data_IF_334994076738
#
_entry.id   IF_334994076738
#
_cell.length_a   1.000
_cell.length_b   1.000
_cell.length_c   1.000
_cell.angle_alpha   90.00
_cell.angle_beta   90.00
_cell.angle_gamma   90.00
#
_symmetry.space_group_name_H-M   'P 1'
#
loop_
_entity.id
_entity.type
_entity.pdbx_description
1 polymer ?
#
# COMPACT_ATOMS: atom_id res chain seq x y z
N UNK A 1 -14.73 -2.24 10.02
CA UNK A 1 -13.40 -3.11 10.07
C UNK A 1 -12.56 -2.58 10.18
N UNK A 2 -11.88 -3.83 11.02
CA UNK A 2 -10.10 -3.09 11.58
C UNK A 2 -9.16 -2.78 10.52
N UNK A 3 -9.63 -2.86 9.09
CA UNK A 3 -8.43 -2.87 7.97
C UNK A 3 -9.36 -2.18 6.58
N UNK A 4 -8.53 -0.80 6.48
CA UNK A 4 -8.81 -0.25 5.17
C UNK A 4 -8.34 -1.02 3.75
N UNK A 5 -8.94 -0.71 3.19
CA UNK A 5 -8.08 -1.08 1.46
C UNK A 5 -7.93 0.13 0.49
N UNK A 6 -6.18 0.62 0.42
CA UNK A 6 -6.48 1.51 -0.96
C UNK A 6 -6.39 1.07 -1.94
N UNK A 7 -7.83 1.35 -3.15
CA UNK A 7 -7.59 1.00 -4.44
C UNK A 7 -6.46 1.39 -4.88
N UNK A 8 -6.53 2.78 -5.34
CA UNK A 8 -5.63 3.33 -6.10
C UNK A 8 -4.85 4.88 -5.78
N UNK A 9 -3.77 4.86 -5.77
CA UNK A 9 -3.29 6.46 -5.41
C UNK A 9 -2.44 6.83 -6.79
N UNK A 10 -2.86 8.12 -6.86
CA UNK A 10 -1.68 9.15 -7.99
C UNK A 10 -1.50 9.97 -7.58
N UNK A 11 -0.48 10.38 -8.07
CA UNK A 11 0.00 11.77 -7.74
C UNK A 11 1.12 12.22 -9.41
N UNK A 12 1.27 13.10 -9.39
CA UNK A 12 2.53 13.79 -10.13
C UNK A 12 3.50 13.40 -9.75
N UNK A 13 4.58 12.65 -10.78
CA UNK A 13 5.90 12.17 -10.69
C UNK A 13 6.69 14.05 -10.31
N UNK A 14 6.50 15.30 -11.35
CA UNK A 14 7.51 16.12 -10.98
C UNK A 14 7.32 16.61 -9.84
N UNK A 15 6.86 16.26 -8.76
CA UNK A 15 7.07 16.99 -7.07
C UNK A 15 7.55 15.86 -6.45
N UNK A 16 8.99 15.94 -6.25
CA UNK A 16 9.24 15.14 -5.03
C UNK A 16 8.88 15.50 -3.60
N UNK A 17 8.33 13.86 -2.82
CA UNK A 17 7.88 13.71 -1.76
C UNK A 17 5.79 13.86 -1.86
N UNK A 18 5.62 13.86 -3.01
CA UNK A 18 3.44 14.31 -3.29
C UNK A 18 3.41 12.86 -2.79
N UNK A 19 3.59 11.76 -3.20
CA UNK A 19 2.95 10.52 -3.15
C UNK A 19 3.01 10.29 -1.29
N UNK A 20 3.71 10.51 -0.81
CA UNK A 20 4.42 10.16 0.53
C UNK A 20 3.42 11.50 1.21
N UNK A 21 3.24 12.37 0.77
CA UNK A 21 2.30 13.77 1.56
C UNK A 21 0.80 13.15 1.20
N UNK A 22 0.55 12.79 -0.16
CA UNK A 22 -1.07 12.50 -0.07
C UNK A 22 -1.51 10.95 0.33
N UNK A 23 -0.58 9.94 0.84
CA UNK A 23 -0.64 9.12 1.98
C UNK A 23 -0.96 9.65 3.16
N UNK A 24 -0.05 10.09 3.59
CA UNK A 24 -0.31 10.77 4.91
C UNK A 24 -1.50 11.42 5.58
N UNK A 25 -2.14 12.18 4.50
CA UNK A 25 -2.95 13.47 4.40
C UNK A 25 -4.27 12.28 4.40
N UNK A 26 -3.93 11.16 3.18
CA UNK A 26 -5.15 10.00 3.21
C UNK A 26 -5.53 9.36 4.52
N UNK A 27 -4.58 9.02 5.29
CA UNK A 27 -4.16 8.09 6.55
C UNK A 27 -4.83 8.89 7.89
N UNK A 28 -4.80 10.34 7.79
CA UNK A 28 -4.70 11.11 8.71
C UNK A 28 -6.43 11.60 8.94
N UNK A 29 -7.15 11.65 7.67
CA UNK A 29 -8.62 11.88 7.87
C UNK A 29 -9.53 10.72 7.18
N UNK A 30 -9.40 9.95 6.78
CA UNK A 30 -10.17 8.63 5.88
C UNK A 30 -9.91 7.19 6.85
N UNK A 31 -8.80 7.14 7.31
CA UNK A 31 -7.88 5.92 7.80
C UNK A 31 -7.89 5.88 9.78
N UNK A 32 -8.81 6.83 10.21
CA UNK A 32 -8.52 7.24 11.20
C UNK A 32 -9.25 6.29 12.02
N UNK A 33 -10.01 5.18 12.08
CA UNK A 33 -10.84 4.12 12.81
C UNK A 33 -10.39 3.32 12.30
N UNK A 34 -9.25 2.67 11.58
CA UNK A 34 -8.52 1.02 11.11
C UNK A 34 -7.29 1.06 11.51
N UNK A 35 -7.37 -0.47 12.37
CA UNK A 35 -5.90 0.06 12.62
C UNK A 35 -4.90 -0.51 11.93
N UNK A 36 -5.46 -1.23 10.92
CA UNK A 36 -4.71 -1.88 9.73
C UNK A 36 -5.20 -0.86 8.05
N UNK A 37 -3.64 -0.29 7.47
CA UNK A 37 -4.34 -0.46 5.90
C UNK A 37 -3.56 -0.87 4.97
N UNK A 38 -4.21 -1.85 4.26
CA UNK A 38 -4.05 -2.54 2.65
C UNK A 38 -3.26 -1.75 1.62
N UNK A 39 -2.20 -1.49 1.41
CA UNK A 39 -2.22 -0.88 0.28
C UNK A 39 -1.41 -1.56 -1.18
N UNK A 40 -2.32 -2.79 -1.05
CA UNK A 40 -1.99 -3.49 -2.36
C UNK A 40 -0.46 -4.16 -2.47
N UNK A 41 -0.28 -4.89 -3.55
CA UNK A 41 0.50 -5.57 -4.22
C UNK A 41 1.77 -4.60 -4.69
N UNK A 42 3.62 -4.61 -4.84
CA UNK A 42 4.30 -3.72 -5.61
C UNK A 42 4.30 -4.40 -7.12
N UNK A 43 3.57 -5.28 -7.73
CA UNK A 43 3.73 -5.62 -8.72
C UNK A 43 4.79 -6.09 -9.29
N UNK A 44 5.92 -6.62 -8.76
CA UNK A 44 7.39 -6.52 -8.74
C UNK A 44 7.80 -5.07 -9.12
N UNK A 45 7.56 -4.56 -8.89
CA UNK A 45 8.06 -3.04 -10.01
C UNK A 45 8.99 -2.97 -8.58
N UNK A 46 10.50 -2.80 -8.81
CA UNK A 46 11.29 -2.30 -7.31
C UNK A 46 11.33 -1.13 -6.89
N UNK A 47 10.66 0.16 -7.97
CA UNK A 47 10.83 1.16 -7.41
C UNK A 47 9.22 1.13 -6.21
N UNK A 48 8.42 0.98 -6.58
CA UNK A 48 6.49 0.27 -6.18
C UNK A 48 7.33 -0.52 -4.67
N UNK A 49 7.95 -1.42 -4.65
CA UNK A 49 8.42 -2.10 -3.57
C UNK A 49 9.15 -1.02 -2.63
N UNK A 50 10.01 -0.21 -2.75
CA UNK A 50 10.67 0.32 -1.76
C UNK A 50 10.09 1.28 -1.49
N UNK A 51 9.03 1.99 -1.57
CA UNK A 51 7.91 3.20 -2.04
C UNK A 51 7.66 2.49 -0.93
N UNK A 52 6.78 0.77 -0.76
CA UNK A 52 5.95 0.29 -0.08
C UNK A 52 6.95 -0.10 1.09
N UNK A 53 7.80 -0.51 0.83
CA UNK A 53 8.54 -1.02 2.48
C UNK A 53 9.45 0.13 3.22
N UNK A 54 9.85 1.84 2.65
CA UNK A 54 9.72 3.01 3.36
C UNK A 54 8.79 2.74 4.33
N UNK A 55 7.56 2.31 4.43
CA UNK A 55 6.45 2.85 5.34
C UNK A 55 6.31 1.73 6.96
N UNK A 56 8.30 0.59 6.65
CA UNK A 56 7.98 -0.10 7.82
C UNK A 56 6.65 -0.33 7.86
N UNK A 57 5.98 -1.49 6.75
CA UNK A 57 5.05 -2.17 7.14
C UNK A 57 4.88 -3.37 7.71
N UNK A 58 4.05 -3.28 8.73
CA UNK A 58 4.07 -4.74 10.29
C UNK A 58 4.05 -5.64 9.46
N UNK A 59 3.11 -6.14 7.94
CA UNK A 59 2.68 -7.67 7.20
C UNK A 59 3.54 -6.98 5.82
N UNK A 60 4.10 -8.02 4.86
CA UNK A 60 3.93 -8.16 3.92
C UNK A 60 3.64 -9.68 3.34
N UNK A 61 2.60 -9.77 2.75
CA UNK A 61 1.40 -10.96 2.61
C UNK A 61 2.47 -11.48 1.33
N UNK A 62 2.87 -12.67 0.75
CA UNK A 62 3.06 -13.31 0.35
C UNK A 62 1.39 -14.19 0.10
N UNK A 63 1.23 -14.31 -1.51
CA UNK A 63 -0.13 -14.70 -2.03
C UNK A 63 0.28 -15.98 -2.71
N UNK A 64 -0.69 -17.24 -2.79
CA UNK A 64 -0.15 -18.14 -3.28
C UNK A 64 -1.49 -18.91 -3.98
N UNK A 65 -1.10 -19.86 -5.02
CA UNK A 65 -2.23 -20.55 -6.11
C UNK A 65 -1.34 -22.05 -5.42
N UNK A 66 -2.99 -22.70 -5.36
CA UNK A 66 -3.21 -23.87 -4.87
C UNK A 66 -3.71 -24.37 -6.27
N UNK A 67 -3.20 -25.63 -6.57
CA UNK A 67 -3.52 -25.98 -8.48
C UNK A 67 -4.02 -27.56 -7.29
N UNK A 68 -4.83 -28.20 -7.75
CA UNK A 68 -4.93 -29.42 -7.91
C UNK A 68 -4.83 -30.17 -8.78
N UNK A 69 -3.75 -31.32 -9.41
CA UNK A 69 -2.70 -31.70 -10.01
C UNK A 69 -3.87 -33.56 -10.34
N UNK A 70 -4.80 -33.21 -11.00
CA UNK A 70 -5.75 -34.68 -11.76
C UNK A 70 -4.88 -35.36 -12.17
#
# INVERSE_FOLDING_TARGET
DDTMLIHVEKATPDIPGLYQVINQEFLMNEAVDCRFVNREQDLGVQGLRNSKMSYNPVRFFKKYQIMENG
#
